data_IF_545702385750
#
_entry.id   IF_545702385750
#
_cell.length_a   1.000
_cell.length_b   1.000
_cell.length_c   1.000
_cell.angle_alpha   90.00
_cell.angle_beta   90.00
_cell.angle_gamma   90.00
#
_symmetry.space_group_name_H-M   'P 1'
#
loop_
_entity.id
_entity.type
_entity.pdbx_description
1 polymer ?
#
# COMPACT_ATOMS: atom_id res chain seq x y z
N UNK A 1 13.40 5.98 -8.04
CA UNK A 1 12.01 5.52 -8.67
C UNK A 1 12.10 4.21 -8.97
N UNK A 2 13.12 3.34 -8.35
CA UNK A 2 13.25 1.69 -9.07
C UNK A 2 12.31 0.83 -7.53
N UNK A 3 12.30 1.48 -6.51
CA UNK A 3 11.58 0.86 -5.37
C UNK A 3 10.02 0.50 -6.11
N UNK A 4 9.60 1.66 -7.14
CA UNK A 4 8.00 0.75 -7.65
C UNK A 4 8.16 -0.80 -8.07
N UNK A 5 9.39 -1.04 -8.80
CA UNK A 5 9.90 -2.19 -10.63
C UNK A 5 10.64 -2.92 -9.25
N UNK A 6 11.34 -2.56 -8.44
CA UNK A 6 12.13 -3.35 -7.80
C UNK A 6 12.46 -2.96 -6.37
N UNK A 7 11.01 -3.10 -5.44
CA UNK A 7 11.18 -3.10 -4.49
C UNK A 7 11.87 -4.12 -3.39
N UNK A 8 12.64 -3.48 -2.28
CA UNK A 8 12.89 -4.51 -1.21
C UNK A 8 12.43 -5.19 -0.48
N UNK A 9 10.94 -4.79 -0.16
CA UNK A 9 9.57 -5.37 0.54
C UNK A 9 8.41 -4.49 0.52
N UNK A 10 7.13 -5.25 0.08
CA UNK A 10 5.93 -4.60 -0.01
C UNK A 10 5.20 -4.51 0.92
N UNK A 11 4.08 -3.69 1.65
CA UNK A 11 3.78 -3.79 2.65
C UNK A 11 1.92 -3.65 1.30
N UNK A 12 1.14 -4.64 2.02
CA UNK A 12 -0.46 -4.79 1.30
C UNK A 12 -1.31 -4.30 2.77
N UNK A 13 -1.32 -2.89 2.36
CA UNK A 13 -2.20 -2.39 3.94
C UNK A 13 -3.78 -2.61 3.60
N UNK A 14 -4.46 -2.79 4.34
CA UNK A 14 -6.28 -3.40 3.69
C UNK A 14 -5.85 -5.08 3.18
N UNK A 15 -5.05 -5.85 3.40
CA UNK A 15 -4.55 -6.79 3.29
C UNK A 15 -5.69 -7.97 3.97
N UNK A 16 -6.78 -8.96 3.75
CA UNK A 16 -7.75 -9.71 4.15
C UNK A 16 -7.91 -11.23 3.71
N UNK A 17 -8.13 -12.20 4.93
CA UNK A 17 -8.31 -13.17 4.45
C UNK A 17 -10.29 -13.41 3.47
N UNK A 18 -10.29 -12.27 3.56
CA UNK A 18 -11.75 -12.44 3.34
C UNK A 18 -11.84 -12.72 1.87
N UNK A 19 -12.85 -13.60 1.04
CA UNK A 19 -12.81 -14.08 -0.42
C UNK A 19 -13.23 -13.29 -0.86
N UNK A 20 -12.77 -12.49 -2.71
CA UNK A 20 -13.37 -12.00 -3.72
C UNK A 20 -13.32 -10.21 -2.75
N UNK A 21 -11.98 -9.95 -2.58
CA UNK A 21 -11.96 -8.37 -1.82
C UNK A 21 -10.12 -8.08 -2.63
N UNK A 22 -10.26 -6.76 -2.79
CA UNK A 22 -9.12 -6.19 -3.48
C UNK A 22 -7.93 -6.77 -2.78
N UNK A 23 -7.84 -6.51 -1.43
CA UNK A 23 -7.27 -6.52 -0.50
C UNK A 23 -6.33 -8.06 -0.28
N UNK A 24 -7.15 -8.64 -0.67
CA UNK A 24 -6.32 -10.71 -0.59
C UNK A 24 -6.37 -10.67 -1.67
N UNK A 25 -6.64 -10.16 -3.11
CA UNK A 25 -6.17 -9.89 -4.33
C UNK A 25 -4.83 -9.48 -4.90
N UNK A 26 -4.47 -8.70 -3.51
CA UNK A 26 -3.28 -7.71 -3.82
C UNK A 26 -2.01 -9.00 -3.25
N UNK A 27 -2.33 -9.11 -2.10
CA UNK A 27 -1.94 -10.33 -1.27
C UNK A 27 -1.49 -11.84 -2.08
N UNK A 28 -2.84 -12.30 -2.83
CA UNK A 28 -2.47 -13.42 -3.74
C UNK A 28 -1.11 -13.14 -5.29
N UNK A 29 -1.48 -11.95 -5.63
CA UNK A 29 -1.08 -11.50 -7.07
C UNK A 29 0.36 -11.26 -6.45
N UNK A 30 0.95 -11.18 -5.50
CA UNK A 30 2.51 -10.64 -5.07
C UNK A 30 2.95 -12.24 -4.87
N UNK A 31 2.45 -13.10 -4.29
CA UNK A 31 2.68 -14.17 -4.12
C UNK A 31 3.01 -15.43 -5.14
N UNK A 32 2.51 -14.67 -6.29
CA UNK A 32 2.56 -15.50 -8.11
C UNK A 32 4.12 -14.96 -8.74
N UNK A 33 4.45 -14.06 -7.69
CA UNK A 33 6.08 -13.65 -8.83
C UNK A 33 7.26 -12.80 -8.18
N UNK A 34 6.69 -12.18 -7.03
CA UNK A 34 7.62 -11.16 -5.94
C UNK A 34 7.95 -12.60 -5.16
N UNK A 35 9.27 -12.70 -5.11
CA UNK A 35 10.71 -13.20 -4.60
C UNK A 35 11.17 -12.51 -3.32
N UNK A 36 10.62 -11.23 -2.57
CA UNK A 36 10.83 -10.21 -1.80
C UNK A 36 9.71 -10.43 -0.30
N UNK A 37 9.88 -10.22 0.46
CA UNK A 37 9.20 -10.09 1.89
C UNK A 37 7.93 -9.26 1.31
N UNK A 38 6.91 -10.14 1.38
CA UNK A 38 5.30 -9.14 1.25
C UNK A 38 4.54 -9.26 3.09
N UNK A 39 4.26 -8.36 3.48
CA UNK A 39 3.82 -7.81 4.64
C UNK A 39 2.51 -7.20 4.61
N UNK A 40 1.33 -7.93 4.40
CA UNK A 40 -0.54 -7.80 5.27
C UNK A 40 -0.14 -6.99 5.92
N UNK A 41 -0.85 -6.19 5.95
CA UNK A 41 -1.30 -5.25 7.27
C UNK A 41 -2.31 -4.66 7.62
N UNK A 42 -3.07 -5.48 8.34
CA UNK A 42 -4.33 -4.93 8.73
C UNK A 42 -4.92 -5.58 10.48
N UNK A 43 -5.37 -4.23 11.08
CA UNK A 43 -5.20 -4.74 12.71
C UNK A 43 -6.05 -5.59 13.46
N UNK A 44 -6.92 -6.34 12.27
CA UNK A 44 -8.22 -7.52 12.50
C UNK A 44 -7.51 -8.73 12.28
N UNK A 45 -6.19 -8.78 11.49
CA UNK A 45 -5.99 -10.31 11.53
C UNK A 45 -4.33 -10.38 11.89
N UNK A 46 -3.94 -11.41 12.35
CA UNK A 46 -2.74 -11.68 13.12
C UNK A 46 -2.13 -12.25 11.76
N UNK A 47 -2.56 -12.78 11.04
CA UNK A 47 -2.16 -14.07 9.39
C UNK A 47 -3.43 -13.66 8.47
N UNK A 48 -2.37 -13.61 7.20
CA UNK A 48 -3.20 -13.25 5.81
C UNK A 48 -2.66 -14.06 5.07
N UNK A 49 -3.30 -15.28 4.27
CA UNK A 49 -2.88 -16.26 3.44
C UNK A 49 -1.37 -16.91 3.08
N UNK A 50 -1.50 -17.18 4.73
CA UNK A 50 0.19 -17.85 5.44
C UNK A 50 1.23 -17.06 5.89
N UNK A 51 0.51 -15.66 5.42
CA UNK A 51 1.66 -14.47 5.84
C UNK A 51 1.30 -13.88 6.93
N UNK A 52 2.58 -13.41 7.94
CA UNK A 52 2.42 -12.69 9.35
C UNK A 52 1.68 -11.20 9.30
N UNK A 53 0.64 -10.97 9.57
CA UNK A 53 0.04 -9.56 9.47
C UNK A 53 0.27 -8.97 10.53
N UNK A 54 0.45 -7.63 9.74
CA UNK A 54 0.87 -6.42 11.24
C UNK A 54 -0.15 -5.78 11.13
N UNK A 55 -0.35 -4.65 12.26
CA UNK A 55 -1.20 -3.98 12.64
C UNK A 55 -1.27 -2.80 11.97
N UNK A 56 0.20 -1.73 12.03
CA UNK A 56 0.38 -1.16 10.65
C UNK A 56 1.65 -0.79 10.40
N UNK A 57 1.79 -0.34 9.23
CA UNK A 57 2.97 0.17 8.48
C UNK A 57 4.49 0.06 9.39
N UNK A 58 4.34 0.87 10.04
CA UNK A 58 5.35 1.43 11.12
C UNK A 58 5.51 -0.07 12.01
N UNK A 59 5.11 -1.22 12.46
CA UNK A 59 4.90 -2.23 13.46
C UNK A 59 6.19 -3.50 12.28
N UNK A 60 6.42 -3.25 11.20
CA UNK A 60 7.27 -4.34 9.81
C UNK A 60 8.33 -4.12 10.72
N UNK A 61 9.13 -4.92 11.06
CA UNK A 61 10.70 -5.35 11.15
C UNK A 61 11.65 -5.35 9.94
N UNK A 62 11.58 -5.79 8.93
CA UNK A 62 12.18 -5.97 8.10
C UNK A 62 12.20 -5.13 6.80
N UNK A 63 12.70 -4.72 5.84
CA UNK A 63 13.15 -3.76 4.64
C UNK A 63 12.07 -3.78 4.04
N UNK A 64 11.05 -2.50 4.27
CA UNK A 64 9.82 -2.10 3.24
C UNK A 64 10.07 -0.88 2.53
N UNK A 65 10.19 -0.72 1.06
CA UNK A 65 10.03 0.69 0.50
C UNK A 65 8.92 0.54 -0.70
N UNK A 66 8.24 -0.05 -0.80
CA UNK A 66 6.79 -0.13 -1.40
C UNK A 66 5.60 -0.25 -0.19
N UNK A 67 4.69 0.46 -0.31
CA UNK A 67 3.08 0.18 -0.04
C UNK A 67 1.80 0.23 -0.82
N UNK A 68 1.08 -0.55 -0.93
CA UNK A 68 0.16 -1.01 -1.98
C UNK A 68 -0.92 -0.64 -1.03
N UNK A 69 -1.78 0.17 -0.85
CA UNK A 69 -2.88 1.07 -0.25
C UNK A 69 -4.63 0.37 -0.70
N UNK A 70 -4.84 -0.45 0.14
CA UNK A 70 -6.51 -0.59 -0.26
C UNK A 70 -7.50 -0.53 0.82
N UNK A 71 -7.76 0.68 1.16
CA UNK A 71 -8.35 1.14 2.39
C UNK A 71 -9.44 2.29 2.21
N UNK A 72 -10.70 2.49 3.16
CA UNK A 72 -11.28 3.24 2.88
C UNK A 72 -10.64 4.62 2.50
N UNK A 73 -10.85 5.75 2.10
CA UNK A 73 -9.74 6.90 1.54
C UNK A 73 -9.72 7.67 2.75
N UNK A 74 -10.94 7.67 3.47
CA UNK A 74 -10.51 8.46 4.71
C UNK A 74 -9.12 8.07 5.80
N UNK A 75 -8.99 6.67 5.61
CA UNK A 75 -8.14 5.84 6.60
C UNK A 75 -6.51 6.44 5.85
N UNK A 76 -6.69 6.70 4.35
CA UNK A 76 -5.45 6.84 3.56
C UNK A 76 -4.47 7.47 4.04
N UNK A 77 -4.78 8.82 4.61
CA UNK A 77 -3.51 10.01 5.41
C UNK A 77 -3.04 9.41 6.63
N UNK A 78 -3.92 9.04 7.52
CA UNK A 78 -3.18 8.29 8.66
C UNK A 78 -2.11 6.72 8.36
N UNK A 79 -2.41 6.17 7.22
CA UNK A 79 -1.55 4.97 6.43
C UNK A 79 -0.54 5.84 6.18
N UNK A 80 -0.45 7.05 5.09
CA UNK A 80 1.01 7.66 4.46
C UNK A 80 1.59 8.40 5.76
N UNK A 81 1.47 8.71 6.83
CA UNK A 81 2.09 8.94 8.11
C UNK A 81 2.93 7.85 8.79
N UNK A 82 2.22 6.42 8.88
CA UNK A 82 3.00 5.24 9.08
C UNK A 82 4.10 4.91 8.04
N UNK A 83 3.74 5.19 6.82
CA UNK A 83 4.63 4.68 5.81
C UNK A 83 5.90 5.85 5.86
N UNK A 84 5.50 6.90 6.26
CA UNK A 84 6.48 7.82 6.21
C UNK A 84 7.53 7.34 7.61
N UNK A 85 7.25 7.32 8.77
CA UNK A 85 7.34 6.89 9.67
C UNK A 85 8.47 5.58 9.82
N UNK A 86 7.71 4.64 9.02
CA UNK A 86 8.66 3.43 8.46
C UNK A 86 10.13 3.71 7.78
N UNK A 87 9.86 4.82 7.13
CA UNK A 87 10.92 5.06 5.89
C UNK A 87 10.93 4.50 4.80
N UNK A 88 9.06 4.31 4.39
CA UNK A 88 8.87 3.92 2.79
C UNK A 88 9.07 4.79 1.89
N UNK A 89 9.78 4.54 0.44
CA UNK A 89 9.71 5.53 -0.38
C UNK A 89 8.23 5.52 -1.37
N UNK A 90 7.89 4.39 -1.59
CA UNK A 90 6.78 4.73 -2.72
C UNK A 90 5.27 4.15 -2.09
N UNK A 91 4.46 4.68 -2.20
CA UNK A 91 2.78 3.90 -2.16
C UNK A 91 1.93 4.08 -3.22
N UNK A 92 1.28 3.02 -3.59
CA UNK A 92 0.38 3.00 -5.09
C UNK A 92 -1.16 3.03 -4.16
N UNK A 93 -1.47 3.92 -4.19
CA UNK A 93 -2.59 4.19 -3.59
C UNK A 93 -4.20 3.63 -4.60
N UNK A 94 -4.47 2.65 -3.93
CA UNK A 94 -5.80 2.19 -5.63
C UNK A 94 -6.87 2.45 -5.31
N UNK A 95 -7.45 2.77 -3.50
CA UNK A 95 -8.77 3.43 -2.97
C UNK A 95 -9.20 4.49 -4.16
N UNK A 96 -10.58 4.50 -4.18
CA UNK A 96 -11.26 5.33 -4.75
C UNK A 96 -11.78 6.38 -3.48
N UNK A 97 -12.25 7.57 -4.21
CA UNK A 97 -12.94 8.32 -2.89
C UNK A 97 -12.03 9.97 -3.22
N UNK A 98 -11.80 10.03 -4.13
CA UNK A 98 -10.74 11.34 -4.30
C UNK A 98 -10.96 12.30 -4.96
N UNK A 99 -10.13 13.11 -5.51
CA UNK A 99 -10.76 14.35 -6.32
C UNK A 99 -11.98 14.11 -7.47
N UNK A 100 -11.84 12.72 -7.79
CA UNK A 100 -13.01 12.23 -8.70
C UNK A 100 -14.44 12.42 -7.83
N UNK A 101 -14.83 12.41 -6.77
CA UNK A 101 -15.80 12.28 -6.25
C UNK A 101 -16.37 14.04 -5.56
N UNK A 102 -15.66 15.02 -6.28
CA UNK A 102 -15.77 16.22 -5.97
C UNK A 102 -15.07 17.17 -4.67
N UNK A 103 -15.55 18.27 -3.98
CA UNK A 103 -14.33 18.96 -3.59
C UNK A 103 -14.07 18.63 -2.14
N UNK A 104 -14.83 17.63 -1.68
CA UNK A 104 -14.36 17.08 -0.03
C UNK A 104 -13.38 15.98 -0.35
N UNK A 105 -13.46 14.89 -1.77
CA UNK A 105 -12.14 14.01 -2.06
C UNK A 105 -11.25 14.67 -2.23
N UNK A 106 -10.98 15.86 -3.25
CA UNK A 106 -10.02 17.08 -3.40
C UNK A 106 -9.29 17.28 -2.42
N UNK A 107 -10.08 17.90 -1.75
CA UNK A 107 -9.49 18.35 -0.49
C UNK A 107 -8.75 17.05 0.35
N UNK A 108 -9.02 15.88 0.53
CA UNK A 108 -8.44 14.71 1.17
C UNK A 108 -6.65 14.25 0.08
N UNK A 109 -7.36 14.62 -1.22
CA UNK A 109 -6.24 14.10 -2.07
C UNK A 109 -5.08 15.05 -1.86
N UNK A 110 -5.63 16.31 -1.43
CA UNK A 110 -4.56 17.60 -1.00
C UNK A 110 -3.89 17.34 0.11
N UNK A 111 -4.45 16.67 1.01
CA UNK A 111 -3.83 16.32 2.30
C UNK A 111 -2.76 15.29 2.29
N UNK A 112 -2.98 14.42 1.34
CA UNK A 112 -2.64 13.06 1.19
C UNK A 112 -1.53 13.65 0.34
N UNK A 113 -1.16 14.57 -0.33
CA UNK A 113 0.09 15.28 -1.00
C UNK A 113 1.06 15.75 -0.38
N UNK A 114 -0.09 16.49 0.83
CA UNK A 114 1.03 17.52 1.79
C UNK A 114 1.69 16.57 2.74
N UNK A 115 1.04 15.69 3.13
CA UNK A 115 1.47 14.39 4.15
C UNK A 115 3.03 13.90 3.42
N UNK A 116 2.78 13.28 1.76
CA UNK A 116 4.07 12.77 0.95
C UNK A 116 5.19 13.39 0.93
N UNK A 117 5.00 14.89 0.81
CA UNK A 117 5.88 16.23 0.19
C UNK A 117 6.51 15.94 1.51
N UNK A 118 5.77 16.27 2.88
CA UNK A 118 6.94 16.20 3.95
C UNK A 118 7.52 15.38 4.40
N UNK A 119 7.12 13.63 3.96
CA UNK A 119 7.59 12.54 4.29
C UNK A 119 8.95 11.99 2.65
N UNK A 120 9.10 13.14 2.18
CA UNK A 120 9.67 12.69 0.55
C UNK A 120 8.85 11.45 0.11
N UNK A 121 7.43 10.73 0.40
CA UNK A 121 7.02 9.20 -0.11
C UNK A 121 6.58 10.13 -1.86
N UNK A 122 6.49 8.61 -2.68
CA UNK A 122 6.14 9.29 -3.83
C UNK A 122 4.83 8.61 -3.56
N UNK A 123 3.77 9.56 -4.52
CA UNK A 123 2.47 8.49 -4.40
C UNK A 123 1.83 8.25 -6.03
N UNK A 124 1.69 6.90 -6.55
CA UNK A 124 1.03 6.54 -7.43
C UNK A 124 -0.44 6.68 -7.22
N UNK A 125 -1.07 7.41 -8.17
CA UNK A 125 -2.51 7.45 -7.61
C UNK A 125 -2.97 8.37 -7.18
N UNK A 126 -3.96 8.57 -6.59
CA UNK A 126 -4.96 7.40 -6.04
C UNK A 126 -6.06 6.97 -7.07
N UNK A 127 -6.98 6.19 -6.74
CA UNK A 127 -8.24 5.85 -7.77
C UNK A 127 -7.43 4.99 -9.03
N UNK A 128 -6.42 3.94 -8.67
CA UNK A 128 -5.96 3.36 -9.50
C UNK A 128 -6.12 1.39 -9.08
N UNK A 129 -5.31 1.00 -10.32
CA UNK A 129 -5.07 -0.77 -10.65
C UNK A 129 -3.96 -0.90 -9.99
N UNK A 130 -3.07 -0.24 -10.15
CA UNK A 130 -1.48 -0.63 -9.90
C UNK A 130 -0.74 -0.58 -11.15
N UNK A 131 -0.20 -1.60 -11.73
CA UNK A 131 0.74 -2.10 -12.76
C UNK A 131 1.27 -3.18 -12.34
N UNK A 132 1.31 -4.58 -13.87
CA UNK A 132 2.11 -5.39 -13.56
C UNK A 132 3.61 -5.16 -14.41
N UNK A 133 4.82 -5.78 -13.46
CA UNK A 133 6.07 -5.41 -14.30
C UNK A 133 6.52 -6.77 -15.12
N UNK A 134 6.29 -7.65 -15.80
CA UNK A 134 6.94 -8.30 -16.80
C UNK A 134 7.89 -8.97 -17.14
N UNK A 135 8.82 -7.81 -16.78
CA UNK A 135 10.43 -7.89 -17.77
C UNK A 135 10.88 -8.25 -16.15
N UNK A 136 10.56 -9.02 -15.35
CA UNK A 136 11.16 -9.77 -14.48
C UNK A 136 10.35 -11.31 -15.09
N UNK A 137 11.64 -11.98 -15.32
CA UNK A 137 10.84 -13.58 -16.04
C UNK A 137 11.47 -14.22 -14.67
N UNK A 138 10.80 -15.14 -14.20
CA UNK A 138 10.89 -16.02 -13.05
C UNK A 138 12.37 -17.01 -12.81
#
# INVERSE_FOLDING_TARGET
MNFFFEPKGIAVVGATPEPYTGGRFLVSNLTLGYNGPIYPVNPKYNEVLGLKCYPRVSDIEGPLDLALIFVPAQAVPQVLEDCITKGVCGAIVESSGFAEVGPKGKALQDQCLDIARKGRLRIWGPNCMGFIDTSRES
#
